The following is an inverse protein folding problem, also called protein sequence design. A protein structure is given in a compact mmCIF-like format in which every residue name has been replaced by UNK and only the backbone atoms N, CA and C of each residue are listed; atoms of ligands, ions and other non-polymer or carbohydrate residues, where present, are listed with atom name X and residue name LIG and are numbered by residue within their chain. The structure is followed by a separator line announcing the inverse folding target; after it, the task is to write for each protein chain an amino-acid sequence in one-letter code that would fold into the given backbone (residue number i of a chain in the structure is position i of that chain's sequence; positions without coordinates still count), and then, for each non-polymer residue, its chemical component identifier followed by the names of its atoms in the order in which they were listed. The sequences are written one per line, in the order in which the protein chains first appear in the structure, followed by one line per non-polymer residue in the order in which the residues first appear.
data_IF_317743112506
#
_entry.id   IF_317743112506
#
_cell.length_a   1.000
_cell.length_b   1.000
_cell.length_c   1.000
_cell.angle_alpha   90.00
_cell.angle_beta   90.00
_cell.angle_gamma   90.00
#
_symmetry.space_group_name_H-M   'P 1'
#
loop_
_entity.id
_entity.type
_entity.pdbx_description
1 polymer ?
#
# COMPACT_ATOMS: atom_id res chain seq x y z
N UNK A 1 -19.39 8.41 -11.19
CA UNK A 1 -18.18 7.45 -10.87
C UNK A 1 -17.53 7.66 -9.32
N UNK A 2 -16.83 6.72 -9.05
CA UNK A 2 -15.76 7.68 -8.09
C UNK A 2 -15.11 9.02 -8.54
N UNK A 3 -14.64 10.12 -8.25
CA UNK A 3 -13.96 10.99 -8.67
C UNK A 3 -12.78 11.34 -9.41
N UNK A 4 -12.19 10.10 -8.26
CA UNK A 4 -10.77 9.86 -8.94
C UNK A 4 -10.79 8.81 -10.20
N UNK A 5 -11.66 8.15 -10.29
CA UNK A 5 -11.98 7.53 -11.56
C UNK A 5 -11.88 8.36 -12.64
N UNK A 6 -13.09 8.82 -12.71
CA UNK A 6 -13.28 10.24 -13.93
C UNK A 6 -11.97 10.97 -13.82
N UNK A 7 -10.90 11.65 -12.51
CA UNK A 7 -9.85 12.38 -13.10
C UNK A 7 -8.69 11.44 -13.58
N UNK A 8 -8.55 10.31 -13.63
CA UNK A 8 -7.57 9.45 -13.93
C UNK A 8 -7.81 9.00 -15.89
N UNK A 9 -9.09 8.77 -16.07
CA UNK A 9 -10.07 8.64 -17.54
C UNK A 9 -9.85 10.05 -18.00
N UNK A 10 -9.49 11.09 -17.50
CA UNK A 10 -9.05 12.40 -17.77
C UNK A 10 -7.32 12.46 -18.35
N UNK A 11 -7.15 12.46 -17.47
CA UNK A 11 -5.74 12.49 -17.50
C UNK A 11 -4.90 11.47 -18.84
N UNK A 12 -5.40 10.42 -18.79
CA UNK A 12 -5.46 9.28 -19.95
C UNK A 12 -5.69 9.33 -21.31
N UNK A 13 -7.08 10.30 -21.28
CA UNK A 13 -7.50 10.90 -22.71
C UNK A 13 -6.48 12.13 -22.79
N UNK A 14 -6.34 13.06 -22.35
CA UNK A 14 -5.21 14.40 -22.83
C UNK A 14 -3.65 13.63 -22.70
N UNK A 15 -3.79 12.45 -22.60
CA UNK A 15 -1.81 12.28 -23.31
C UNK A 15 -1.51 12.07 -24.28
N UNK A 16 -0.61 13.23 -24.59
CA UNK A 16 -0.27 12.59 -26.00
C UNK A 16 -0.40 11.78 -26.86
N UNK A 17 -0.86 11.83 -28.58
CA UNK A 17 -0.54 10.67 -29.48
C UNK A 17 0.88 10.19 -29.48
N UNK A 18 1.79 11.03 -29.34
CA UNK A 18 2.93 10.38 -29.30
C UNK A 18 3.15 9.74 -28.40
N UNK A 19 3.19 10.04 -26.90
CA UNK A 19 3.68 9.26 -25.79
C UNK A 19 4.00 7.99 -25.97
N UNK A 20 5.12 7.41 -25.63
CA UNK A 20 5.76 5.72 -26.17
C UNK A 20 4.83 5.15 -25.31
N UNK A 21 5.15 3.70 -25.63
CA UNK A 21 4.87 3.05 -24.44
C UNK A 21 5.49 2.72 -22.97
N UNK A 22 6.81 3.22 -23.43
CA UNK A 22 8.04 3.38 -22.06
C UNK A 22 7.53 4.51 -21.38
N UNK A 23 6.72 5.75 -21.86
CA UNK A 23 6.11 6.82 -21.08
C UNK A 23 5.13 6.54 -19.96
N UNK A 24 4.48 5.88 -20.54
CA UNK A 24 2.84 5.17 -20.08
C UNK A 24 3.26 4.02 -19.28
N UNK A 25 4.48 3.24 -19.20
CA UNK A 25 4.72 2.51 -18.38
C UNK A 25 5.21 3.15 -17.08
N UNK A 26 6.29 4.25 -16.68
CA UNK A 26 6.70 5.22 -16.19
C UNK A 26 5.57 6.03 -15.19
N UNK A 27 4.86 6.44 -16.45
CA UNK A 27 3.59 7.07 -15.86
C UNK A 27 2.75 6.00 -14.54
N UNK A 28 2.38 4.82 -15.26
CA UNK A 28 1.71 4.08 -14.32
C UNK A 28 2.43 3.56 -12.74
N UNK A 29 3.76 3.28 -13.35
CA UNK A 29 4.34 3.59 -11.87
C UNK A 29 4.46 3.85 -11.08
N UNK A 30 4.89 5.02 -11.55
CA UNK A 30 4.66 6.48 -10.87
C UNK A 30 3.58 6.63 -9.82
N UNK A 31 2.29 6.89 -10.68
CA UNK A 31 0.70 6.62 -9.95
C UNK A 31 0.55 4.91 -8.99
N UNK A 32 1.23 4.23 -9.31
CA UNK A 32 1.45 2.71 -8.60
C UNK A 32 2.29 3.32 -6.78
N UNK A 33 2.85 3.85 -7.15
CA UNK A 33 3.89 4.21 -6.30
C UNK A 33 2.97 5.30 -4.93
N UNK A 34 2.41 6.07 -5.41
CA UNK A 34 1.87 7.26 -5.14
C UNK A 34 0.29 6.63 -4.58
N UNK A 35 -0.37 5.91 -5.12
CA UNK A 35 -1.17 5.07 -4.23
C UNK A 35 -0.47 4.12 -3.20
N UNK A 36 0.23 3.34 -3.64
CA UNK A 36 1.07 3.07 -1.98
C UNK A 36 1.45 3.79 -0.87
N UNK A 37 1.72 4.74 -1.29
CA UNK A 37 1.88 6.22 -0.02
C UNK A 37 0.75 6.58 0.46
N UNK A 38 -0.40 6.66 -0.37
CA UNK A 38 -1.44 7.19 0.32
C UNK A 38 -2.12 6.16 0.92
N UNK A 39 -2.25 4.99 0.87
CA UNK A 39 -2.51 3.94 1.45
C UNK A 39 -2.04 3.60 2.83
N UNK A 40 -0.38 3.98 2.88
CA UNK A 40 0.48 4.16 4.11
C UNK A 40 0.04 4.82 4.97
N UNK A 41 -0.31 6.27 4.13
CA UNK A 41 -0.76 7.45 5.26
C UNK A 41 -2.01 7.62 5.38
N UNK A 42 -3.14 7.05 4.79
CA UNK A 42 -4.32 6.47 5.27
C UNK A 42 -4.34 5.82 6.43
N UNK A 43 -3.96 4.44 6.63
CA UNK A 43 -3.27 3.35 7.85
C UNK A 43 -2.56 4.03 8.74
N UNK A 44 -1.68 5.30 8.37
CA UNK A 44 -1.74 5.71 9.64
C UNK A 44 -2.37 6.86 10.26
N UNK A 45 -3.13 7.10 9.59
CA UNK A 45 -4.01 8.10 9.93
C UNK A 45 -5.37 7.37 10.85
N UNK A 46 -5.72 6.56 10.28
CA UNK A 46 -6.46 4.94 11.10
C UNK A 46 -5.90 4.21 12.16
N UNK A 47 -4.93 4.84 12.67
CA UNK A 47 -3.74 3.89 13.77
C UNK A 47 -3.78 2.45 13.59
N UNK A 48 -3.58 1.76 12.38
CA UNK A 48 -3.81 0.38 11.42
C UNK A 48 -2.03 0.31 11.32
N UNK A 49 -1.16 1.36 11.67
CA UNK A 49 0.13 1.25 11.46
C UNK A 49 0.65 0.52 12.79
N UNK A 50 2.10 0.10 12.99
CA UNK A 50 2.70 -0.25 14.22
C UNK A 50 4.12 0.14 14.14
N UNK A 51 4.36 0.92 15.01
CA UNK A 51 5.84 1.69 15.16
C UNK A 51 6.70 -0.25 15.14
N UNK A 52 8.16 0.71 15.15
CA UNK A 52 8.91 -0.35 14.78
C UNK A 52 8.84 -1.16 16.17
N UNK A 53 8.43 -0.43 17.32
CA UNK A 53 8.78 -1.07 18.84
C UNK A 53 7.86 -2.27 19.18
N UNK A 54 6.61 -1.45 18.79
CA UNK A 54 5.36 -2.36 18.97
C UNK A 54 5.38 -3.37 18.15
N UNK A 55 5.95 -3.66 16.82
CA UNK A 55 6.46 -4.76 15.87
C UNK A 55 7.32 -5.66 16.36
N UNK A 56 8.34 -5.27 17.10
CA UNK A 56 9.62 -6.26 17.65
C UNK A 56 8.56 -6.77 19.17
N UNK A 57 7.80 -6.21 19.39
CA UNK A 57 7.09 -6.54 20.75
C UNK A 57 5.85 -7.46 20.42
N UNK A 58 4.92 -7.20 19.21
CA UNK A 58 4.30 -8.47 18.82
C UNK A 58 5.23 -9.54 18.13
N UNK A 59 5.81 -9.43 17.92
CA UNK A 59 7.08 -10.36 17.43
C UNK A 59 7.18 -11.21 18.02
N UNK A 60 7.60 -10.79 19.59
CA UNK A 60 7.91 -11.48 20.52
C UNK A 60 6.95 -12.38 21.50
N UNK A 61 5.79 -11.49 21.63
CA UNK A 61 4.60 -12.00 22.31
C UNK A 61 4.44 -13.33 21.16
N UNK A 62 4.37 -13.05 19.94
CA UNK A 62 3.97 -14.49 19.02
C UNK A 62 5.12 -16.08 18.97
N UNK A 63 6.42 -14.95 19.36
CA UNK A 63 7.35 -16.51 19.31
C UNK A 63 7.17 -17.32 20.72
N UNK A 64 6.85 -16.41 22.01
CA UNK A 64 6.59 -17.07 22.98
C UNK A 64 5.06 -17.80 23.38
N UNK A 65 3.91 -17.59 22.54
CA UNK A 65 2.49 -18.23 22.27
C UNK A 65 2.49 -19.35 21.33
N UNK A 66 3.49 -19.35 20.29
CA UNK A 66 3.63 -20.52 19.76
C UNK A 66 4.62 -21.68 20.33
N UNK A 67 5.41 -21.01 20.96
CA UNK A 67 6.61 -22.17 22.11
C UNK A 67 5.20 -22.58 23.10
N UNK A 68 4.48 -22.11 23.29
CA UNK A 68 3.13 -22.41 24.57
C UNK A 68 2.38 -23.40 24.24
N UNK A 69 2.27 -23.54 22.88
CA UNK A 69 1.11 -25.30 22.60
C UNK A 69 1.32 -26.20 23.48
N UNK A 70 0.30 -26.73 23.69
CA UNK A 70 0.19 -28.06 24.97
C UNK A 70 0.34 -28.90 23.87
N UNK A 71 1.37 -29.49 24.66
CA UNK A 71 1.46 -31.13 24.69
C UNK A 71 -0.10 -31.56 25.65
N UNK A 72 -1.47 -31.99 25.13
CA UNK A 72 -2.81 -31.85 25.15
C UNK A 72 -3.01 -33.00 24.17
N UNK A 73 -2.73 -34.13 24.63
CA UNK A 73 -3.35 -35.46 24.54
C UNK A 73 -2.10 -36.43 23.46
#
# INVERSE_FOLDING_TARGET
MSKIKEKILSLIKDLPEDTTSEEIEDLIDLLYIKKQVLEGLEDFRQDRSYSLEEMKSLSGKWKLESQKRPNDS
#
